data_IF_574573902079
#
_entry.id   IF_574573902079
#
_cell.length_a   1.000
_cell.length_b   1.000
_cell.length_c   1.000
_cell.angle_alpha   90.00
_cell.angle_beta   90.00
_cell.angle_gamma   90.00
#
_symmetry.space_group_name_H-M   'P 1'
#
loop_
_entity.id
_entity.type
_entity.pdbx_description
1 polymer ?
#
# COMPACT_ATOMS: atom_id res chain seq x y z
N UNK A 1 68.64 -61.60 109.31
CA UNK A 1 67.48 -61.32 109.25
C UNK A 1 66.74 -59.88 109.07
N UNK A 2 65.90 -60.35 107.51
CA UNK A 2 65.85 -59.21 106.15
C UNK A 2 64.02 -58.23 106.70
N UNK A 3 64.12 -57.06 107.32
CA UNK A 3 63.11 -56.42 107.71
C UNK A 3 62.32 -56.47 106.38
N UNK A 4 60.70 -56.42 106.31
CA UNK A 4 59.81 -56.32 105.50
C UNK A 4 59.31 -54.88 105.14
N UNK A 5 59.12 -54.40 104.16
CA UNK A 5 59.06 -53.50 103.68
C UNK A 5 56.95 -53.31 103.55
N UNK A 6 56.01 -52.60 104.05
CA UNK A 6 55.36 -52.68 104.32
C UNK A 6 54.51 -52.02 102.79
N UNK A 7 53.66 -52.64 102.01
CA UNK A 7 53.32 -52.51 100.06
C UNK A 7 52.33 -51.75 100.14
N UNK A 8 51.99 -51.55 99.03
CA UNK A 8 51.43 -50.58 98.35
C UNK A 8 49.94 -49.73 98.35
N UNK A 9 49.78 -48.34 98.72
CA UNK A 9 48.09 -47.75 99.13
C UNK A 9 47.19 -48.99 98.20
N UNK A 10 45.78 -49.17 98.61
CA UNK A 10 44.81 -49.65 97.55
C UNK A 10 44.72 -48.37 96.75
N UNK A 11 44.24 -49.10 95.87
CA UNK A 11 43.55 -48.09 94.61
C UNK A 11 42.46 -47.39 94.88
N UNK A 12 42.20 -46.10 94.31
CA UNK A 12 40.81 -45.02 94.87
C UNK A 12 39.95 -46.28 94.13
N UNK A 13 38.59 -46.46 94.53
CA UNK A 13 37.61 -46.89 94.00
C UNK A 13 36.86 -45.77 93.48
N UNK A 14 36.42 -45.86 92.00
CA UNK A 14 35.82 -45.30 91.35
C UNK A 14 34.08 -44.56 91.39
N UNK A 15 33.99 -43.62 92.17
CA UNK A 15 32.05 -43.42 92.46
C UNK A 15 31.47 -43.29 91.37
N UNK A 16 30.22 -44.07 91.55
CA UNK A 16 29.23 -44.41 90.12
C UNK A 16 28.65 -42.51 89.71
N UNK A 17 28.78 -42.73 88.02
CA UNK A 17 28.10 -41.37 87.85
C UNK A 17 27.17 -41.54 87.81
N UNK A 18 25.86 -40.99 87.97
CA UNK A 18 24.63 -40.56 87.13
C UNK A 18 24.21 -41.10 85.73
N UNK A 19 23.35 -41.76 85.58
CA UNK A 19 23.33 -42.36 83.51
C UNK A 19 22.94 -40.67 83.27
N UNK A 20 23.46 -40.06 81.95
CA UNK A 20 23.12 -39.09 81.13
C UNK A 20 22.08 -38.79 80.96
N UNK A 21 21.73 -37.66 80.86
CA UNK A 21 20.23 -36.84 80.90
C UNK A 21 19.76 -37.54 79.34
N UNK A 22 18.63 -38.06 79.33
CA UNK A 22 18.06 -38.76 77.86
C UNK A 22 17.65 -36.99 77.08
N UNK A 23 18.38 -37.70 75.82
CA UNK A 23 18.28 -36.19 74.61
C UNK A 23 16.63 -36.44 74.35
N UNK A 24 15.95 -35.26 74.05
CA UNK A 24 14.81 -34.67 73.44
C UNK A 24 14.88 -35.29 71.85
N UNK A 25 13.92 -36.30 72.12
CA UNK A 25 13.42 -36.60 70.35
C UNK A 25 13.09 -35.35 69.81
N UNK A 26 13.88 -35.61 68.60
CA UNK A 26 13.72 -34.45 67.12
C UNK A 26 12.57 -34.23 66.89
N UNK A 27 11.98 -33.45 66.81
CA UNK A 27 10.42 -33.14 66.79
C UNK A 27 10.15 -33.75 65.43
N UNK A 28 9.32 -34.37 65.30
CA UNK A 28 8.44 -34.89 64.34
C UNK A 28 8.14 -33.77 63.00
N UNK A 29 8.37 -33.30 61.95
CA UNK A 29 8.14 -32.49 61.07
C UNK A 29 6.50 -32.67 60.88
N UNK A 30 5.30 -32.02 60.97
CA UNK A 30 4.19 -32.18 60.83
C UNK A 30 3.76 -31.99 59.41
N UNK A 31 3.55 -32.89 58.51
CA UNK A 31 2.97 -32.19 57.23
C UNK A 31 2.12 -31.08 57.42
N UNK A 32 1.94 -30.10 56.53
CA UNK A 32 0.87 -29.01 56.73
C UNK A 32 -0.37 -29.71 55.74
N UNK A 33 -1.42 -29.77 56.61
CA UNK A 33 -2.64 -29.95 56.16
C UNK A 33 -2.72 -29.09 55.08
N UNK A 34 -2.74 -29.40 53.79
CA UNK A 34 -3.10 -28.88 52.46
C UNK A 34 -5.04 -28.59 52.63
N UNK A 35 -5.61 -27.42 53.08
CA UNK A 35 -6.59 -26.59 53.28
C UNK A 35 -6.71 -26.59 51.47
N UNK A 36 -8.00 -28.01 51.21
CA UNK A 36 -8.20 -27.56 50.34
C UNK A 36 -9.21 -26.14 49.65
N UNK A 37 -8.68 -25.03 49.08
CA UNK A 37 -9.32 -24.06 48.47
C UNK A 37 -10.60 -24.08 47.36
N UNK A 38 -11.65 -24.11 48.18
CA UNK A 38 -12.61 -24.15 47.32
C UNK A 38 -12.86 -22.85 46.44
N UNK A 39 -12.69 -22.76 45.34
CA UNK A 39 -13.39 -21.48 44.73
C UNK A 39 -11.72 -20.88 44.57
N UNK A 40 -11.39 -20.06 43.36
CA UNK A 40 -10.65 -19.23 43.65
C UNK A 40 -10.00 -18.98 41.97
N UNK A 41 -8.57 -17.92 41.80
CA UNK A 41 -7.91 -17.83 40.35
C UNK A 41 -7.08 -18.75 40.51
N UNK A 42 -7.29 -19.73 39.40
CA UNK A 42 -6.06 -20.86 38.88
C UNK A 42 -4.47 -19.83 38.97
N UNK A 43 -3.86 -20.79 39.30
CA UNK A 43 -2.56 -20.03 38.86
C UNK A 43 -2.09 -20.44 37.26
N UNK A 44 -1.81 -19.28 36.48
CA UNK A 44 -1.57 -20.24 35.23
C UNK A 44 -0.67 -20.97 34.19
N UNK A 45 0.56 -20.64 35.76
CA UNK A 45 2.01 -21.24 35.38
C UNK A 45 2.20 -23.00 36.15
N UNK A 46 0.96 -23.32 37.36
CA UNK A 46 1.65 -24.45 37.96
C UNK A 46 0.30 -24.93 38.84
N UNK A 47 -1.20 -24.35 38.00
CA UNK A 47 -2.33 -24.77 38.48
C UNK A 47 -2.85 -25.36 39.55
N UNK A 48 -2.24 -24.03 40.33
CA UNK A 48 -2.50 -24.07 41.95
C UNK A 48 -3.62 -23.22 42.52
N UNK A 49 -4.93 -23.72 42.56
CA UNK A 49 -5.81 -23.00 43.26
C UNK A 49 -5.54 -21.82 44.40
N UNK A 50 -5.87 -20.61 44.08
CA UNK A 50 -5.69 -19.71 45.07
C UNK A 50 -6.64 -18.50 45.25
N UNK A 51 -7.19 -18.41 46.59
CA UNK A 51 -7.84 -17.32 46.86
C UNK A 51 -7.62 -16.08 46.04
N UNK A 52 -9.56 -15.38 45.57
CA UNK A 52 -9.47 -14.16 45.12
C UNK A 52 -8.63 -13.04 45.66
N UNK A 53 -8.28 -12.99 46.82
CA UNK A 53 -7.73 -11.86 47.39
C UNK A 53 -6.51 -11.68 47.61
N UNK A 54 -5.58 -13.19 47.34
CA UNK A 54 -4.28 -13.38 46.94
C UNK A 54 -3.68 -12.69 45.54
N UNK A 55 -2.73 -11.71 45.80
CA UNK A 55 -1.72 -11.34 44.25
C UNK A 55 -0.57 -11.69 44.06
N UNK A 56 -0.57 -13.02 44.62
CA UNK A 56 0.39 -13.68 44.31
C UNK A 56 0.26 -15.33 44.75
N UNK A 57 0.83 -16.53 43.55
CA UNK A 57 0.43 -17.81 43.66
C UNK A 57 0.84 -18.25 45.17
N UNK A 58 0.17 -18.92 46.09
CA UNK A 58 0.64 -19.66 47.04
C UNK A 58 1.38 -21.24 46.89
N UNK A 59 1.69 -21.14 45.68
CA UNK A 59 2.94 -22.46 45.59
C UNK A 59 4.25 -21.73 44.92
N UNK A 60 3.82 -21.29 43.83
CA UNK A 60 4.55 -20.86 42.68
C UNK A 60 5.11 -19.24 42.89
N UNK A 61 4.88 -18.35 43.60
CA UNK A 61 4.93 -17.34 44.42
C UNK A 61 4.74 -16.23 42.57
N UNK A 62 3.74 -16.71 41.70
CA UNK A 62 4.08 -16.34 40.21
C UNK A 62 2.81 -15.00 40.51
N UNK A 63 2.73 -13.54 40.06
CA UNK A 63 1.68 -12.55 40.05
C UNK A 63 0.46 -13.32 39.24
N UNK A 64 -0.72 -12.72 39.90
CA UNK A 64 -2.36 -13.26 40.20
C UNK A 64 -2.99 -12.34 39.43
N UNK A 65 -2.10 -10.75 39.36
CA UNK A 65 -2.36 -9.52 38.99
C UNK A 65 -2.71 -9.75 37.14
N UNK A 66 -2.11 -10.24 36.45
CA UNK A 66 -2.22 -10.82 35.31
C UNK A 66 -3.65 -11.81 34.66
N UNK A 67 -3.65 -12.05 35.06
CA UNK A 67 -4.57 -13.42 35.33
C UNK A 67 -6.13 -13.33 35.91
N UNK A 68 -6.63 -11.60 35.41
CA UNK A 68 -8.08 -10.94 35.69
C UNK A 68 -8.95 -11.84 34.74
N UNK A 69 -9.92 -13.06 35.47
CA UNK A 69 -10.98 -13.39 34.95
C UNK A 69 -11.65 -12.98 34.18
N UNK A 70 -12.16 -11.63 34.96
CA UNK A 70 -12.89 -10.54 33.78
C UNK A 70 -12.34 -9.74 32.55
N UNK A 71 -11.00 -9.29 32.52
CA UNK A 71 -10.51 -8.57 31.65
C UNK A 71 -10.78 -9.58 29.86
N UNK A 72 -10.69 -8.62 29.16
CA UNK A 72 -10.76 -9.30 27.88
C UNK A 72 -9.44 -9.89 27.61
N UNK A 73 -9.59 -11.23 27.14
CA UNK A 73 -8.69 -12.28 27.20
C UNK A 73 -7.72 -11.71 25.85
N UNK A 74 -8.12 -11.30 24.82
CA UNK A 74 -7.44 -10.81 23.71
C UNK A 74 -7.55 -8.98 23.43
N UNK A 75 -6.52 -8.79 23.47
CA UNK A 75 -6.42 -7.45 22.82
C UNK A 75 -6.58 -7.12 21.45
N UNK A 76 -7.71 -6.11 20.82
CA UNK A 76 -7.56 -6.20 19.16
C UNK A 76 -6.56 -6.13 18.88
N UNK A 77 -7.06 -6.22 17.68
CA UNK A 77 -5.25 -6.66 17.33
C UNK A 77 -4.65 -5.13 16.71
N UNK A 78 -5.30 -4.15 16.37
CA UNK A 78 -4.69 -2.79 16.12
C UNK A 78 -4.52 -1.89 17.59
N UNK A 79 -5.01 -2.40 18.75
CA UNK A 79 -4.34 -2.10 20.03
C UNK A 79 -3.70 -3.40 20.40
N UNK A 80 -2.50 -3.52 20.17
CA UNK A 80 -1.52 -4.37 19.97
C UNK A 80 -0.38 -3.87 19.36
N UNK A 81 -0.37 -3.50 18.15
CA UNK A 81 0.07 -2.29 17.50
C UNK A 81 0.49 -1.42 17.86
N UNK A 82 -0.68 -0.60 18.47
CA UNK A 82 -0.79 1.04 19.10
C UNK A 82 -0.13 0.90 20.67
N UNK A 83 -0.16 -0.32 21.41
CA UNK A 83 0.31 -0.33 22.23
C UNK A 83 1.31 -1.22 22.86
N UNK A 84 2.11 -1.80 22.48
CA UNK A 84 3.11 -3.12 22.76
C UNK A 84 3.84 -2.78 24.33
N UNK A 85 2.45 -2.66 25.13
CA UNK A 85 2.64 -2.96 26.74
C UNK A 85 3.06 -4.46 27.07
N UNK A 86 3.91 -5.24 26.78
CA UNK A 86 4.89 -6.57 26.98
C UNK A 86 6.02 -6.58 27.69
N UNK A 87 6.15 -5.49 28.78
CA UNK A 87 6.82 -5.72 29.63
C UNK A 87 6.62 -6.57 30.57
N UNK A 88 7.15 -7.72 30.83
CA UNK A 88 7.11 -8.82 32.13
C UNK A 88 7.43 -7.94 33.24
N UNK A 89 6.85 -8.42 34.25
CA UNK A 89 7.15 -7.52 35.41
C UNK A 89 8.39 -7.94 36.12
N UNK A 90 8.56 -6.90 36.81
CA UNK A 90 10.09 -6.73 36.95
C UNK A 90 10.82 -7.95 38.38
N UNK A 91 11.62 -9.01 38.08
CA UNK A 91 11.72 -9.63 39.44
C UNK A 91 12.24 -8.64 40.91
N UNK A 92 11.79 -9.63 41.49
CA UNK A 92 12.29 -9.02 42.74
C UNK A 92 14.02 -8.74 42.76
N UNK A 93 14.23 -7.37 42.81
CA UNK A 93 15.32 -6.88 43.15
C UNK A 93 16.18 -6.43 42.00
N UNK A 94 15.29 -6.22 40.43
CA UNK A 94 15.48 -6.37 39.38
C UNK A 94 14.88 -4.43 39.42
N UNK A 95 16.39 -3.56 38.97
CA UNK A 95 16.52 -2.32 38.82
C UNK A 95 15.84 -1.96 37.70
N UNK A 96 14.60 -1.62 37.02
CA UNK A 96 14.77 -1.35 35.63
C UNK A 96 15.36 0.04 35.11
N UNK A 97 15.78 -0.27 33.70
CA UNK A 97 17.03 0.58 33.60
C UNK A 97 16.26 1.48 33.07
N UNK A 98 15.38 2.96 33.43
CA UNK A 98 14.46 4.11 33.58
C UNK A 98 15.52 4.10 32.05
N UNK A 99 15.07 3.60 30.67
CA UNK A 99 14.82 4.25 29.25
C UNK A 99 14.02 5.15 29.14
N UNK A 100 13.56 6.23 29.50
CA UNK A 100 12.71 6.94 29.54
C UNK A 100 12.87 7.55 27.74
N UNK A 101 11.89 7.47 27.32
CA UNK A 101 11.27 8.37 26.51
C UNK A 101 12.09 8.78 25.39
N UNK A 102 13.09 9.31 25.25
CA UNK A 102 13.86 10.16 23.85
C UNK A 102 13.23 9.22 22.34
N UNK A 103 14.08 7.99 22.44
CA UNK A 103 13.52 6.90 21.31
C UNK A 103 12.11 6.83 20.98
N UNK A 104 10.87 6.92 21.69
CA UNK A 104 9.95 6.69 21.81
C UNK A 104 9.51 7.76 21.60
N UNK A 105 9.85 8.57 22.14
CA UNK A 105 9.67 10.60 21.25
C UNK A 105 9.87 10.67 19.68
N UNK A 106 11.01 10.22 19.67
CA UNK A 106 11.84 10.56 17.77
C UNK A 106 11.18 9.46 17.38
N UNK A 107 10.72 8.38 17.44
CA UNK A 107 9.88 7.40 16.56
C UNK A 107 8.35 8.19 16.63
N UNK A 108 7.67 8.61 17.68
CA UNK A 108 6.50 9.80 17.59
C UNK A 108 6.55 10.48 17.01
N UNK A 109 7.43 11.23 16.71
CA UNK A 109 7.68 12.83 15.89
C UNK A 109 7.72 11.93 14.67
N UNK A 110 8.58 11.52 14.43
CA UNK A 110 8.98 10.97 12.66
C UNK A 110 7.77 10.07 12.38
N UNK A 111 7.37 9.24 12.75
CA UNK A 111 6.03 9.23 12.61
C UNK A 111 4.49 9.84 12.22
N UNK A 112 4.37 10.50 13.32
CA UNK A 112 3.20 12.21 13.26
C UNK A 112 4.05 13.10 12.37
N UNK A 113 5.08 13.11 11.54
CA UNK A 113 5.52 13.99 10.55
C UNK A 113 5.52 13.18 9.34
N UNK A 114 5.60 12.19 9.08
CA UNK A 114 5.53 11.00 8.43
C UNK A 114 4.06 11.18 8.21
N UNK A 115 3.39 10.84 8.88
CA UNK A 115 1.67 10.91 8.90
C UNK A 115 0.86 12.28 8.04
N UNK A 116 1.56 13.50 8.86
CA UNK A 116 1.26 14.93 8.06
C UNK A 116 2.08 15.11 6.62
N UNK A 117 3.00 14.47 6.31
CA UNK A 117 3.56 14.62 4.97
C UNK A 117 2.56 13.72 4.51
N UNK A 118 1.88 12.62 4.41
CA UNK A 118 1.17 11.53 3.41
C UNK A 118 -0.23 12.03 3.45
N UNK A 119 -0.37 12.64 4.36
CA UNK A 119 -1.85 13.38 4.72
C UNK A 119 -1.68 14.89 3.68
N UNK A 120 -0.74 15.41 3.54
CA UNK A 120 -0.54 16.39 2.91
C UNK A 120 -0.74 16.28 1.56
N UNK A 121 0.10 15.08 1.14
CA UNK A 121 0.56 14.92 -0.05
C UNK A 121 -1.13 14.01 -1.10
N UNK A 122 -1.74 13.53 -0.08
CA UNK A 122 -3.17 12.73 -0.15
C UNK A 122 -4.05 13.99 -0.39
N UNK A 123 -4.11 15.18 0.21
CA UNK A 123 -4.95 16.40 -0.16
C UNK A 123 -4.22 17.05 -1.64
N UNK A 124 -3.19 16.97 -1.93
CA UNK A 124 -2.51 17.63 -3.10
C UNK A 124 -2.93 16.97 -4.24
N UNK A 125 -2.75 15.36 -4.20
CA UNK A 125 -3.14 14.66 -5.35
C UNK A 125 -4.23 13.65 -5.37
N UNK A 126 -5.08 13.75 -4.45
CA UNK A 126 -7.04 13.30 -4.03
C UNK A 126 -7.06 13.17 -5.30
N UNK A 127 -7.26 14.07 -6.05
CA UNK A 127 -8.05 14.05 -7.29
C UNK A 127 -7.33 13.37 -8.17
N UNK A 128 -6.44 13.29 -8.66
CA UNK A 128 -5.48 12.77 -9.70
C UNK A 128 -5.87 11.28 -9.03
N UNK A 129 -5.32 11.00 -7.77
CA UNK A 129 -5.34 9.24 -7.29
C UNK A 129 -7.07 8.48 -7.40
N UNK A 130 -7.95 9.75 -7.46
CA UNK A 130 -9.49 9.34 -7.50
C UNK A 130 -9.53 9.20 -8.78
N UNK A 131 -9.67 10.16 -9.79
CA UNK A 131 -9.09 10.21 -11.24
C UNK A 131 -8.84 8.99 -11.63
N UNK A 132 -7.45 8.51 -11.55
CA UNK A 132 -6.98 7.53 -12.24
C UNK A 132 -7.69 6.00 -12.24
N UNK A 133 -7.93 5.85 -10.29
CA UNK A 133 -8.73 5.21 -10.29
C UNK A 133 -9.95 4.78 -11.09
N UNK A 134 -10.97 5.58 -11.01
CA UNK A 134 -12.27 5.71 -12.01
C UNK A 134 -11.57 5.62 -13.55
N UNK A 135 -10.66 6.33 -13.82
CA UNK A 135 -10.40 6.29 -15.43
C UNK A 135 -9.87 4.58 -15.72
N UNK A 136 -9.45 3.75 -14.35
CA UNK A 136 -8.95 2.24 -14.67
C UNK A 136 -10.58 1.57 -15.03
N UNK A 137 -11.41 1.94 -14.66
CA UNK A 137 -12.80 1.64 -14.53
C UNK A 137 -13.58 1.75 -15.35
N UNK A 138 -13.51 2.98 -15.72
CA UNK A 138 -14.65 3.54 -16.11
C UNK A 138 -14.93 3.17 -17.87
N UNK A 139 -16.06 3.35 -17.87
CA UNK A 139 -16.99 2.48 -19.57
C UNK A 139 -16.08 3.69 -20.48
N UNK A 140 -15.55 3.15 -21.66
CA UNK A 140 -15.28 4.64 -22.40
C UNK A 140 -16.21 3.97 -23.56
N UNK A 141 -16.55 5.65 -24.05
CA UNK A 141 -17.30 6.02 -25.00
C UNK A 141 -16.85 6.91 -25.90
N UNK A 142 -17.54 7.32 -27.20
CA UNK A 142 -16.98 8.09 -27.83
C UNK A 142 -17.01 9.22 -27.41
N UNK A 143 -16.51 9.91 -28.16
CA UNK A 143 -16.39 11.56 -27.69
C UNK A 143 -16.54 12.85 -28.79
N UNK A 144 -17.65 13.20 -29.39
CA UNK A 144 -18.23 13.95 -30.41
C UNK A 144 -17.29 14.98 -30.61
N UNK A 145 -16.90 15.38 -31.55
CA UNK A 145 -15.84 16.76 -32.28
C UNK A 145 -17.12 17.65 -32.64
N UNK A 146 -17.00 18.62 -32.02
CA UNK A 146 -17.92 19.99 -32.57
C UNK A 146 -17.21 20.56 -33.59
N UNK A 147 -16.19 20.98 -33.80
CA UNK A 147 -15.16 21.59 -34.99
C UNK A 147 -14.34 20.86 -35.23
N UNK A 148 -13.78 21.12 -36.82
CA UNK A 148 -12.58 20.23 -37.49
C UNK A 148 -11.83 21.21 -38.19
N UNK A 149 -10.36 21.68 -38.01
CA UNK A 149 -9.91 22.38 -39.30
C UNK A 149 -8.72 21.58 -39.49
N UNK A 150 -8.00 22.27 -40.40
CA UNK A 150 -6.61 21.92 -40.74
C UNK A 150 -6.09 23.20 -41.15
N UNK A 151 -4.54 22.23 -41.25
CA UNK A 151 -3.50 23.63 -41.87
C UNK A 151 -3.77 23.54 -43.44
N UNK A 152 -4.00 22.59 -43.98
CA UNK A 152 -4.42 22.59 -45.23
C UNK A 152 -4.98 21.09 -45.82
N UNK A 153 -5.69 21.44 -46.53
CA UNK A 153 -6.39 19.87 -47.29
C UNK A 153 -6.41 19.88 -48.71
N UNK A 154 -6.53 18.61 -48.85
CA UNK A 154 -6.63 18.06 -50.68
C UNK A 154 -8.15 19.02 -50.21
N UNK A 155 -8.82 19.61 -51.68
CA UNK A 155 -10.47 20.09 -51.64
C UNK A 155 -11.19 18.57 -51.58
N UNK A 156 -10.90 17.41 -52.02
CA UNK A 156 -11.55 16.56 -51.74
C UNK A 156 -11.56 15.52 -50.59
N UNK A 157 -11.23 15.79 -50.25
CA UNK A 157 -10.27 15.21 -48.26
C UNK A 157 -10.35 16.45 -47.78
N UNK A 158 -10.93 16.96 -46.89
CA UNK A 158 -11.42 17.85 -45.87
C UNK A 158 -10.83 17.34 -44.72
N UNK A 159 -11.05 18.21 -43.35
CA UNK A 159 -10.47 17.55 -42.40
C UNK A 159 -12.19 17.15 -41.60
N UNK A 160 -12.97 17.24 -42.37
CA UNK A 160 -14.21 16.79 -41.22
C UNK A 160 -14.05 15.23 -41.45
N UNK A 161 -13.46 14.60 -42.60
CA UNK A 161 -13.75 13.61 -42.95
C UNK A 161 -12.85 12.69 -42.25
N UNK A 162 -12.17 13.00 -41.49
CA UNK A 162 -11.03 12.32 -40.10
C UNK A 162 -12.08 12.27 -39.06
N UNK A 163 -13.70 12.46 -38.62
CA UNK A 163 -14.30 12.86 -37.77
C UNK A 163 -15.29 11.99 -38.14
N UNK A 164 -16.06 11.72 -39.29
CA UNK A 164 -17.41 11.38 -39.73
C UNK A 164 -17.69 10.39 -39.06
N UNK A 165 -16.99 9.14 -39.09
CA UNK A 165 -17.32 7.65 -38.11
C UNK A 165 -17.32 6.70 -39.54
N UNK A 166 -16.89 7.08 -40.73
CA UNK A 166 -16.77 6.58 -41.76
C UNK A 166 -15.26 6.21 -41.94
N UNK A 167 -15.38 4.68 -42.36
CA UNK A 167 -13.82 4.40 -42.75
C UNK A 167 -13.23 4.27 -44.07
N UNK A 168 -13.91 5.02 -44.71
CA UNK A 168 -14.08 4.80 -46.40
C UNK A 168 -13.65 6.18 -46.82
N UNK A 169 -14.15 7.47 -45.92
CA UNK A 169 -13.79 8.93 -46.28
C UNK A 169 -12.55 8.68 -45.23
N UNK A 170 -11.91 10.37 -45.69
CA UNK A 170 -10.55 10.59 -44.94
C UNK A 170 -10.20 11.69 -45.23
N UNK A 171 -9.52 12.45 -44.58
CA UNK A 171 -8.08 13.71 -44.69
C UNK A 171 -6.75 13.68 -44.85
N UNK A 172 -7.40 14.37 -46.49
CA UNK A 172 -5.65 14.37 -46.75
C UNK A 172 -5.07 15.45 -46.58
N UNK A 173 -3.71 15.99 -46.38
CA UNK A 173 -2.57 17.16 -45.86
C UNK A 173 -2.69 17.62 -47.42
N UNK A 174 -2.88 17.52 -48.48
CA UNK A 174 -2.89 17.84 -49.72
C UNK A 174 -1.77 18.31 -50.30
N UNK A 175 -0.43 17.72 -49.62
CA UNK A 175 1.03 17.90 -49.67
C UNK A 175 1.34 16.93 -50.42
N UNK A 176 2.14 16.66 -51.69
CA UNK A 176 3.16 16.11 -51.66
C UNK A 176 4.29 15.81 -50.23
N UNK A 177 4.74 14.40 -49.63
CA UNK A 177 5.96 14.52 -49.06
C UNK A 177 5.48 13.38 -47.97
N UNK A 178 6.11 14.13 -46.53
CA UNK A 178 6.11 13.07 -45.22
C UNK A 178 4.82 13.71 -44.65
N UNK A 179 3.93 15.03 -44.88
CA UNK A 179 3.23 16.03 -44.52
C UNK A 179 3.82 16.72 -42.70
N UNK A 180 4.71 16.24 -42.89
CA UNK A 180 5.53 17.10 -41.59
C UNK A 180 4.91 18.51 -41.06
N UNK A 181 4.87 18.82 -40.44
CA UNK A 181 4.24 20.17 -39.73
C UNK A 181 2.65 20.82 -40.26
N UNK A 182 2.04 19.59 -40.86
CA UNK A 182 0.57 19.66 -41.09
C UNK A 182 -0.37 19.39 -40.28
N UNK A 183 -0.88 19.42 -39.67
CA UNK A 183 -2.21 19.08 -39.04
C UNK A 183 -3.38 19.03 -38.97
N UNK A 184 -4.19 18.73 -38.13
CA UNK A 184 -5.66 18.39 -37.98
C UNK A 184 -5.87 19.03 -36.27
N UNK A 185 -6.84 19.77 -36.59
CA UNK A 185 -7.25 20.13 -34.60
C UNK A 185 -8.91 19.97 -34.75
N UNK A 186 -8.98 18.85 -33.66
CA UNK A 186 -10.68 19.03 -33.15
C UNK A 186 -10.27 19.71 -31.95
N UNK A 187 -11.90 20.01 -31.96
CA UNK A 187 -12.61 21.57 -31.39
C UNK A 187 -13.77 20.04 -30.15
N UNK A 188 -14.17 20.16 -29.02
CA UNK A 188 -15.06 19.76 -28.28
C UNK A 188 -16.00 20.83 -28.30
N UNK A 189 -17.26 20.40 -27.96
CA UNK A 189 -18.34 21.31 -27.30
C UNK A 189 -18.84 21.77 -25.94
N UNK A 190 -17.94 21.00 -25.08
CA UNK A 190 -17.63 21.14 -23.79
C UNK A 190 -16.49 20.46 -23.07
N UNK A 191 -15.88 21.07 -22.14
CA UNK A 191 -14.81 20.55 -21.61
C UNK A 191 -14.77 18.64 -21.37
N UNK A 192 -13.63 17.84 -21.48
CA UNK A 192 -13.97 16.55 -21.91
C UNK A 192 -13.20 16.05 -21.40
N UNK A 193 -12.77 14.55 -20.26
CA UNK A 193 -11.52 13.86 -20.26
C UNK A 193 -11.72 12.76 -21.41
N UNK A 194 -10.45 12.48 -21.55
CA UNK A 194 -10.04 11.74 -22.36
C UNK A 194 -9.41 10.41 -21.69
N UNK A 195 -9.35 9.63 -22.32
CA UNK A 195 -8.37 8.71 -21.82
C UNK A 195 -7.61 7.78 -23.04
N UNK A 196 -8.39 7.58 -24.44
CA UNK A 196 -7.69 7.03 -25.53
C UNK A 196 -8.20 7.97 -27.13
N UNK A 197 -7.47 7.82 -27.83
CA UNK A 197 -7.65 8.04 -29.59
C UNK A 197 -7.69 6.94 -30.04
N UNK A 198 -8.57 6.36 -31.14
CA UNK A 198 -8.11 5.73 -32.16
C UNK A 198 -8.17 6.21 -33.33
N UNK A 199 -7.46 5.81 -34.16
CA UNK A 199 -6.55 6.09 -35.29
C UNK A 199 -6.47 5.47 -36.23
N UNK A 200 -7.37 5.37 -37.46
CA UNK A 200 -6.97 4.73 -38.85
C UNK A 200 -6.30 5.46 -39.62
N UNK A 201 -5.02 4.60 -39.69
CA UNK A 201 -3.93 5.51 -40.30
C UNK A 201 -4.36 5.29 -42.19
N UNK A 202 -4.19 5.79 -43.37
CA UNK A 202 -4.19 5.71 -44.65
C UNK A 202 -5.45 6.56 -44.71
N UNK A 203 -6.03 6.22 -46.44
CA UNK A 203 -7.28 6.17 -46.80
C UNK A 203 -8.29 5.15 -46.44
N UNK A 204 -8.44 4.29 -45.93
CA UNK A 204 -9.55 3.19 -45.95
C UNK A 204 -8.81 2.39 -44.32
N UNK A 205 -9.88 1.68 -43.48
CA UNK A 205 -9.40 0.20 -42.98
C UNK A 205 -9.11 -0.63 -43.60
N UNK A 206 -9.28 -0.95 -44.65
CA UNK A 206 -9.21 -2.10 -45.73
C UNK A 206 -7.58 -2.24 -46.26
N UNK A 207 -7.28 -3.71 -45.84
CA UNK A 207 -5.95 -3.98 -46.29
C UNK A 207 -5.19 -3.91 -47.50
N UNK A 208 -6.00 -3.67 -48.46
CA UNK A 208 -5.99 -3.43 -49.52
C UNK A 208 -5.75 -2.07 -50.74
N UNK A 209 -6.71 -1.46 -49.74
CA UNK A 209 -6.83 0.09 -49.78
C UNK A 209 -5.54 1.19 -48.96
N UNK A 210 -5.77 0.98 -47.64
CA UNK A 210 -5.03 1.99 -46.64
C UNK A 210 -3.71 2.61 -46.87
N UNK A 211 -2.82 1.94 -47.78
CA UNK A 211 -1.88 2.34 -48.33
C UNK A 211 -1.93 3.01 -49.49
N UNK A 212 -2.62 3.14 -50.28
CA UNK A 212 -2.57 3.83 -51.82
C UNK A 212 -2.13 5.21 -51.58
N UNK A 213 -2.17 6.44 -50.62
CA UNK A 213 -1.06 7.36 -49.77
C UNK A 213 -0.74 6.98 -48.67
N UNK A 214 -0.13 8.34 -48.18
CA UNK A 214 1.11 8.29 -46.84
C UNK A 214 0.19 7.87 -45.94
N UNK A 215 0.54 7.70 -44.90
CA UNK A 215 0.08 7.03 -43.79
C UNK A 215 1.00 8.15 -42.35
N UNK A 216 0.41 8.29 -41.51
CA UNK A 216 1.09 9.05 -40.10
C UNK A 216 1.61 7.85 -39.52
N UNK A 217 3.03 8.49 -39.37
CA UNK A 217 4.20 7.49 -38.45
C UNK A 217 3.65 8.24 -36.92
N UNK A 218 3.99 9.27 -36.91
CA UNK A 218 4.50 10.17 -35.64
C UNK A 218 3.61 11.23 -35.60
N UNK A 219 2.58 11.34 -34.72
CA UNK A 219 1.99 12.55 -34.49
C UNK A 219 1.89 13.50 -33.47
N UNK A 220 2.29 14.50 -32.94
CA UNK A 220 2.28 15.08 -32.58
C UNK A 220 0.97 15.69 -31.53
N UNK A 221 0.24 15.23 -30.81
CA UNK A 221 -0.88 15.80 -30.01
C UNK A 221 -0.50 16.81 -29.32
N UNK A 222 -0.85 18.29 -29.22
CA UNK A 222 -0.80 19.50 -29.00
C UNK A 222 -2.48 19.80 -28.29
N UNK A 223 -2.30 19.09 -26.88
CA UNK A 223 -3.97 19.15 -26.28
C UNK A 223 -4.35 20.43 -25.59
N UNK A 224 -5.16 20.83 -25.46
CA UNK A 224 -6.02 22.29 -24.67
C UNK A 224 -6.51 22.12 -23.56
N UNK A 225 -6.52 22.29 -21.97
CA UNK A 225 -7.66 22.25 -21.43
C UNK A 225 -8.50 23.32 -21.08
N UNK A 226 -9.38 23.51 -20.54
CA UNK A 226 -9.84 24.70 -20.05
C UNK A 226 -9.82 25.64 -19.15
N UNK A 227 -8.83 25.29 -18.92
CA UNK A 227 -7.65 26.39 -17.92
C UNK A 227 -6.42 26.91 -18.44
N UNK A 228 -6.49 26.59 -19.36
CA UNK A 228 -5.43 26.65 -20.30
C UNK A 228 -4.12 26.18 -20.17
N UNK A 229 -4.21 25.23 -19.40
CA UNK A 229 -3.01 24.59 -19.42
C UNK A 229 -2.97 23.66 -21.05
N UNK A 230 -1.38 23.38 -21.23
CA UNK A 230 -0.92 23.04 -22.90
C UNK A 230 -0.05 21.58 -22.46
N UNK A 231 -0.71 20.98 -23.36
CA UNK A 231 0.32 19.30 -23.01
C UNK A 231 0.22 18.62 -23.87
N UNK A 232 1.88 18.00 -24.38
CA UNK A 232 1.90 17.67 -25.96
C UNK A 232 2.09 16.00 -25.35
N UNK A 233 2.16 15.33 -26.31
CA UNK A 233 2.00 13.83 -26.73
C UNK A 233 2.24 13.48 -27.95
N UNK A 234 3.32 12.31 -28.01
CA UNK A 234 3.65 11.44 -29.15
C UNK A 234 2.97 10.35 -29.27
N UNK A 235 2.24 10.61 -30.50
CA UNK A 235 1.83 9.61 -30.67
C UNK A 235 2.23 8.77 -32.07
N UNK A 236 3.10 7.27 -31.78
CA UNK A 236 2.86 6.71 -32.65
C UNK A 236 2.31 5.80 -33.33
N UNK A 237 2.10 5.41 -34.80
CA UNK A 237 1.33 4.20 -35.43
C UNK A 237 2.30 3.38 -35.89
N UNK A 238 2.02 2.50 -36.17
CA UNK A 238 2.64 1.16 -36.94
C UNK A 238 1.80 1.10 -38.31
N UNK A 239 2.85 0.76 -39.00
CA UNK A 239 2.41 0.61 -40.73
C UNK A 239 1.47 -0.40 -41.16
N UNK A 240 0.48 -0.84 -39.98
CA UNK A 240 -0.86 -2.05 -40.06
C UNK A 240 -1.75 -1.03 -40.63
N UNK A 241 -2.92 -1.92 -41.53
CA UNK A 241 -4.40 -1.66 -41.92
C UNK A 241 -5.38 -1.35 -40.31
N UNK A 242 -6.31 -0.49 -40.41
CA UNK A 242 -7.35 -0.51 -39.71
C UNK A 242 -7.21 0.15 -38.78
N UNK A 243 -7.86 0.14 -37.26
CA UNK A 243 -8.02 0.88 -36.35
C UNK A 243 -7.02 0.70 -35.19
N UNK A 244 -6.30 2.16 -35.17
CA UNK A 244 -4.87 1.94 -33.67
C UNK A 244 -5.75 2.29 -32.75
N UNK A 245 -5.53 1.65 -31.85
CA UNK A 245 -5.74 2.42 -30.29
C UNK A 245 -4.56 2.67 -29.35
N UNK A 246 -4.36 3.90 -29.41
CA UNK A 246 -3.44 4.77 -28.87
C UNK A 246 -3.73 5.44 -26.94
N UNK A 247 -2.58 5.71 -26.25
CA UNK A 247 -3.17 6.41 -25.03
C UNK A 247 -3.56 7.87 -25.00
N UNK A 248 -4.40 8.26 -24.26
CA UNK A 248 -4.46 9.92 -24.71
C UNK A 248 -4.93 10.24 -23.68
N UNK A 249 -4.67 10.47 -22.23
CA UNK A 249 -5.21 10.65 -21.24
C UNK A 249 -4.66 12.10 -20.98
N UNK A 250 -5.88 12.80 -20.54
CA UNK A 250 -5.60 13.96 -20.60
C UNK A 250 -7.10 15.14 -20.00
N UNK A 251 -7.28 16.34 -19.05
CA UNK A 251 -8.56 16.19 -18.69
C UNK A 251 -8.80 17.50 -19.25
N UNK A 252 -10.52 17.84 -18.75
CA UNK A 252 -10.84 18.84 -19.40
C UNK A 252 -10.52 19.74 -20.35
N UNK A 253 -10.76 18.86 -21.75
CA UNK A 253 -9.44 19.08 -22.75
C UNK A 253 -10.85 19.55 -23.85
N UNK A 254 -10.62 21.04 -24.46
CA UNK A 254 -11.05 21.56 -25.14
C UNK A 254 -10.86 21.64 -26.74
N UNK A 255 -9.35 21.35 -26.95
CA UNK A 255 -8.82 21.23 -28.56
C UNK A 255 -7.62 19.78 -28.25
N UNK A 256 -7.87 19.49 -29.14
CA UNK A 256 -6.27 18.94 -29.24
C UNK A 256 -5.99 19.30 -31.14
N UNK A 257 -4.65 19.60 -31.05
CA UNK A 257 -3.82 19.50 -32.74
C UNK A 257 -2.93 18.62 -32.57
N UNK A 258 -3.78 17.75 -33.83
CA UNK A 258 -2.36 16.75 -34.71
C UNK A 258 -2.09 17.40 -35.68
N UNK A 259 -0.65 17.23 -35.12
CA UNK A 259 0.75 17.45 -36.05
C UNK A 259 1.35 16.41 -36.61
N UNK A 260 1.30 16.06 -37.84
CA UNK A 260 1.97 15.16 -38.75
C UNK A 260 3.64 15.26 -38.24
N UNK A 261 4.41 14.58 -37.76
CA UNK A 261 5.77 14.55 -37.56
C UNK A 261 6.50 13.78 -39.02
N UNK A 262 6.34 12.81 -39.12
CA UNK A 262 6.63 11.41 -40.35
C UNK A 262 5.42 10.70 -40.87
N UNK A 263 5.83 9.95 -41.96
CA UNK A 263 4.90 9.10 -42.42
C UNK A 263 5.33 8.01 -43.08
N UNK A 264 5.10 6.85 -43.32
CA UNK A 264 5.00 6.12 -44.40
C UNK A 264 4.33 6.32 -45.97
N UNK A 265 5.38 5.52 -46.37
CA UNK A 265 4.84 5.66 -47.90
C UNK A 265 5.41 6.93 -48.33
N UNK A 266 5.97 7.88 -47.90
CA UNK A 266 5.64 9.37 -48.34
C UNK A 266 6.27 9.12 -49.98
N UNK A 267 6.06 10.15 -50.31
CA UNK A 267 6.55 10.30 -52.05
C UNK A 267 5.97 12.11 -52.66
N UNK A 268 6.89 12.40 -53.71
CA UNK A 268 6.48 13.56 -53.79
C UNK A 268 5.22 13.82 -54.56
N UNK A 269 4.33 12.97 -54.83
CA UNK A 269 3.32 12.92 -55.37
C UNK A 269 2.21 12.19 -54.47
N UNK A 270 2.66 12.36 -53.19
CA UNK A 270 1.81 11.36 -52.31
C UNK A 270 1.84 12.23 -51.10
N UNK A 271 0.49 12.29 -50.33
CA UNK A 271 -0.21 12.68 -49.48
C UNK A 271 -0.30 12.38 -48.45
N UNK A 272 -0.14 12.43 -47.17
CA UNK A 272 -0.69 12.10 -45.93
C UNK A 272 -1.91 11.97 -45.65
N UNK A 273 -2.50 10.61 -45.51
CA UNK A 273 -3.88 10.45 -45.06
C UNK A 273 -4.15 10.24 -44.16
N UNK A 274 -5.48 10.46 -43.40
CA UNK A 274 -6.23 10.20 -42.19
C UNK A 274 -7.56 9.43 -42.01
N UNK A 275 -8.12 7.86 -42.13
CA UNK A 275 -8.99 7.75 -42.76
C UNK A 275 -9.87 8.31 -41.46
N UNK A 276 -10.12 7.98 -40.74
CA UNK A 276 -10.79 8.04 -38.93
C UNK A 276 -9.76 8.38 -38.09
N UNK A 277 -10.33 9.47 -37.13
CA UNK A 277 -9.81 9.78 -35.91
C UNK A 277 -10.92 9.64 -34.62
N UNK A 278 -10.87 8.62 -33.36
CA UNK A 278 -12.17 8.59 -32.62
C UNK A 278 -11.61 9.14 -31.65
N UNK A 279 -11.93 10.19 -30.41
CA UNK A 279 -11.84 10.06 -29.04
C UNK A 279 -12.49 9.41 -28.48
N UNK A 280 -11.80 9.05 -26.92
CA UNK A 280 -12.88 8.35 -26.70
C UNK A 280 -12.34 8.62 -24.58
N UNK A 281 -13.66 9.08 -23.84
CA UNK A 281 -13.72 10.02 -22.60
C UNK A 281 -14.07 8.56 -22.11
N UNK A 282 -14.58 8.73 -20.61
CA UNK A 282 -15.65 8.44 -19.74
C UNK A 282 -16.72 8.53 -19.82
N UNK A 283 -17.46 7.28 -19.56
CA UNK A 283 -19.24 7.25 -19.78
C UNK A 283 -19.77 8.23 -18.29
N UNK A 284 -20.20 9.29 -18.86
CA UNK A 284 -20.92 10.08 -17.60
C UNK A 284 -22.38 9.25 -17.33
N UNK A 285 -21.83 8.16 -16.52
CA UNK A 285 -23.17 7.44 -16.12
C UNK A 285 -22.79 8.48 -14.54
N UNK A 286 -23.77 9.17 -14.25
CA UNK A 286 -24.27 9.77 -13.42
C UNK A 286 -23.69 11.13 -12.38
N UNK A 287 -24.79 12.45 -13.04
CA UNK A 287 -24.87 13.30 -12.28
C UNK A 287 -25.54 14.32 -12.61
N UNK A 288 -27.25 13.63 -12.47
CA UNK A 288 -28.25 14.69 -12.48
C UNK A 288 -28.65 15.05 -11.39
#
# INVERSE_FOLDING_TARGET
MADQQPGPPPNPQVAPVLPGRPEQARPQVRQAEERAVVGGVICPWCDTANPRERHFCRKCAMSLVSADPSGPRTRSWWRRILRPDNSEAPWAGERPRLRRGLNRVLFTTIAAALGLTAVGFGAAYADDAVNGVYDHFAKRVPVSVSDSKASHSDPSHGPRMAFDGLADTWWGDGYGGSGAGQFLEATFGQPTDLLNVIITPGVSKQPDQYARQGRPQIIAARITSSDGRILTRTLRLDDAAGPQKLPLRAHKVTRIRLTLEAAYGAGPNVQVGISEIEFFGRSFAGTR
#
